data_IF_958765512117
#
_entry.id   IF_958765512117
#
_cell.length_a   1.000
_cell.length_b   1.000
_cell.length_c   1.000
_cell.angle_alpha   90.00
_cell.angle_beta   90.00
_cell.angle_gamma   90.00
#
_symmetry.space_group_name_H-M   'P 1'
#
loop_
_entity.id
_entity.type
_entity.pdbx_description
1 polymer ?
#
# COMPACT_ATOMS: atom_id res chain seq x y z
N UNK A 1 -5.73 -30.16 -16.57
CA UNK A 1 -5.88 -28.79 -16.41
C UNK A 1 -5.07 -28.41 -14.72
N UNK A 2 -3.89 -27.08 -15.23
CA UNK A 2 -3.42 -27.05 -13.72
C UNK A 2 -3.96 -25.83 -13.02
N UNK A 3 -4.17 -25.85 -11.76
CA UNK A 3 -5.14 -25.04 -11.06
C UNK A 3 -3.89 -23.57 -10.67
N UNK A 4 -4.79 -22.69 -10.93
CA UNK A 4 -4.08 -21.44 -11.17
C UNK A 4 -4.07 -20.51 -9.66
N UNK A 5 -4.90 -21.22 -8.83
CA UNK A 5 -4.92 -20.88 -7.29
C UNK A 5 -4.82 -21.54 -6.22
N UNK A 6 -4.14 -21.55 -5.26
CA UNK A 6 -4.41 -22.92 -4.42
C UNK A 6 -4.29 -21.89 -2.69
N UNK A 7 -5.35 -23.08 -2.27
CA UNK A 7 -4.95 -22.34 -0.44
C UNK A 7 -4.38 -23.19 0.67
N UNK A 8 -4.35 -23.01 1.34
CA UNK A 8 -4.39 -23.84 2.48
C UNK A 8 -5.48 -24.00 3.42
N UNK A 9 -5.81 -25.26 4.09
CA UNK A 9 -6.94 -25.53 5.03
C UNK A 9 -7.45 -24.69 5.34
N UNK A 10 -7.04 -23.49 6.31
CA UNK A 10 -7.98 -22.62 6.92
C UNK A 10 -8.39 -21.10 5.69
N UNK A 11 -8.10 -21.86 4.60
CA UNK A 11 -8.96 -21.14 3.29
C UNK A 11 -7.56 -19.79 2.99
N UNK A 12 -6.07 -19.42 3.49
CA UNK A 12 -5.46 -18.82 3.13
C UNK A 12 -4.99 -18.84 2.00
N UNK A 13 -5.05 -17.77 1.06
CA UNK A 13 -4.51 -17.99 -0.16
C UNK A 13 -2.55 -18.28 -0.33
N UNK A 14 -2.40 -19.80 -0.76
CA UNK A 14 -1.11 -19.50 -0.49
C UNK A 14 -0.26 -19.49 -2.51
N UNK A 15 -1.34 -19.26 -3.10
CA UNK A 15 -1.00 -19.69 -4.85
C UNK A 15 -1.70 -18.30 -5.85
N UNK A 16 -1.26 -17.65 -6.28
CA UNK A 16 -1.92 -17.42 -7.65
C UNK A 16 -1.16 -16.89 -8.76
N UNK A 17 -1.04 -17.76 -10.07
CA UNK A 17 -0.32 -17.82 -11.26
C UNK A 17 -1.13 -16.92 -12.20
N UNK A 18 -2.42 -16.14 -11.74
CA UNK A 18 -2.89 -14.80 -12.66
C UNK A 18 -2.00 -13.53 -12.41
N UNK A 19 -1.72 -13.34 -11.23
CA UNK A 19 -0.47 -12.48 -10.31
C UNK A 19 1.18 -12.89 -10.61
N UNK A 20 1.40 -13.99 -10.79
CA UNK A 20 2.47 -14.45 -11.24
C UNK A 20 2.62 -14.87 -9.26
N UNK A 21 2.23 -14.91 -8.07
CA UNK A 21 2.11 -15.51 -7.01
C UNK A 21 2.63 -16.97 -6.92
N UNK A 22 3.75 -16.95 -6.55
CA UNK A 22 4.32 -17.94 -6.42
C UNK A 22 4.13 -18.80 -4.88
N UNK A 23 4.30 -18.63 -3.89
CA UNK A 23 4.54 -18.70 -2.30
C UNK A 23 3.60 -17.09 -2.02
N UNK A 24 2.75 -17.75 -0.70
CA UNK A 24 2.21 -16.39 0.21
C UNK A 24 2.84 -17.21 1.78
N UNK A 25 3.66 -16.41 2.67
CA UNK A 25 3.52 -17.15 3.90
C UNK A 25 3.05 -15.90 5.14
N UNK A 26 2.38 -16.68 6.01
CA UNK A 26 1.41 -16.66 7.14
C UNK A 26 2.00 -16.03 8.22
N UNK A 27 1.36 -15.04 9.29
CA UNK A 27 2.29 -15.36 10.77
C UNK A 27 0.61 -16.10 11.50
N UNK A 28 0.90 -16.48 12.81
CA UNK A 28 -0.30 -17.06 13.44
C UNK A 28 -1.95 -16.30 13.83
N UNK A 29 -1.51 -14.89 13.37
CA UNK A 29 -2.93 -13.82 13.12
C UNK A 29 -3.54 -14.19 11.42
N UNK A 30 -2.71 -14.90 10.63
CA UNK A 30 -3.89 -15.10 9.06
C UNK A 30 -3.18 -14.36 8.22
N UNK A 31 -1.93 -13.17 8.51
CA UNK A 31 -1.16 -12.02 7.87
C UNK A 31 -0.37 -12.62 7.35
N UNK A 32 -0.38 -11.96 5.99
CA UNK A 32 0.59 -12.56 4.85
C UNK A 32 2.28 -11.37 5.46
N UNK A 33 3.01 -12.17 5.65
CA UNK A 33 4.09 -12.41 6.04
C UNK A 33 5.64 -12.24 4.73
N UNK A 34 5.12 -12.55 3.60
CA UNK A 34 5.93 -12.67 2.81
C UNK A 34 5.08 -13.21 1.47
N UNK A 35 5.45 -12.51 0.11
CA UNK A 35 4.85 -13.05 -1.14
C UNK A 35 5.91 -13.12 -1.85
N UNK A 36 6.02 -14.43 -2.72
CA UNK A 36 7.31 -14.39 -3.54
C UNK A 36 6.33 -14.64 -4.76
N UNK A 37 7.70 -14.15 -5.89
CA UNK A 37 6.60 -14.08 -7.26
C UNK A 37 7.47 -15.29 -7.92
N UNK A 38 7.14 -15.88 -9.04
CA UNK A 38 7.55 -16.61 -9.73
C UNK A 38 8.32 -16.17 -11.08
N UNK A 39 9.32 -16.83 -11.11
CA UNK A 39 11.15 -16.71 -12.07
C UNK A 39 11.70 -15.43 -11.70
N UNK A 40 11.46 -15.10 -10.58
CA UNK A 40 12.54 -13.77 -9.99
C UNK A 40 12.72 -13.97 -8.73
N UNK A 41 13.58 -13.02 -8.29
CA UNK A 41 13.75 -12.99 -6.98
C UNK A 41 13.14 -11.75 -5.96
N UNK A 42 12.05 -11.07 -6.86
CA UNK A 42 11.20 -10.29 -6.48
C UNK A 42 10.31 -11.07 -5.31
N UNK A 43 9.83 -9.87 -4.14
CA UNK A 43 9.18 -10.35 -3.01
C UNK A 43 8.55 -9.33 -2.40
N UNK A 44 7.58 -9.55 -1.36
CA UNK A 44 7.16 -8.55 -0.81
C UNK A 44 6.94 -8.90 0.51
N UNK A 45 7.94 -8.02 1.55
CA UNK A 45 7.95 -8.68 3.22
C UNK A 45 6.54 -7.52 3.80
N UNK A 46 6.20 -8.31 5.15
CA UNK A 46 5.87 -7.35 5.82
C UNK A 46 5.88 -7.44 7.35
N UNK A 47 6.46 -6.65 8.14
CA UNK A 47 6.30 -6.45 9.72
C UNK A 47 5.03 -6.13 9.93
N UNK A 48 4.59 -6.70 11.35
CA UNK A 48 3.52 -5.99 12.28
C UNK A 48 3.67 -6.45 13.62
N UNK A 49 3.12 -5.42 14.04
CA UNK A 49 3.09 -5.22 15.57
C UNK A 49 2.40 -6.80 16.23
N UNK A 50 2.11 -7.15 17.55
CA UNK A 50 1.30 -7.94 18.18
C UNK A 50 -0.17 -8.08 18.15
N UNK A 51 -0.44 -7.19 17.62
CA UNK A 51 -1.84 -7.04 17.65
C UNK A 51 -2.43 -7.02 16.29
N UNK A 52 -1.08 -7.10 14.88
CA UNK A 52 -1.54 -7.45 13.83
C UNK A 52 -1.95 -5.78 12.86
N UNK A 53 -1.04 -4.45 13.60
CA UNK A 53 -0.88 -3.72 12.80
C UNK A 53 0.48 -3.80 11.73
N UNK A 54 0.14 -3.25 10.93
CA UNK A 54 1.20 -3.53 9.72
C UNK A 54 2.36 -2.39 10.24
N UNK A 55 3.73 -2.67 10.19
CA UNK A 55 5.08 -1.59 10.86
C UNK A 55 5.58 -1.41 9.48
N UNK A 56 5.87 -2.43 8.69
CA UNK A 56 6.98 -2.00 7.52
C UNK A 56 6.02 -3.03 6.30
N UNK A 57 6.69 -2.35 5.32
CA UNK A 57 6.23 -3.04 4.12
C UNK A 57 7.58 -2.88 3.07
N UNK A 58 8.74 -4.05 2.79
CA UNK A 58 9.66 -3.92 1.96
C UNK A 58 9.55 -5.39 0.96
N UNK A 59 9.39 -3.98 -0.75
CA UNK A 59 9.39 -4.65 -1.78
C UNK A 59 10.82 -4.79 -2.30
N UNK A 60 11.26 -6.13 -2.92
CA UNK A 60 12.01 -6.16 -3.15
C UNK A 60 11.66 -6.20 -4.72
N UNK A 61 12.62 -5.74 -5.62
CA UNK A 61 12.88 -5.66 -6.95
C UNK A 61 14.05 -6.55 -7.13
N UNK A 62 14.12 -7.17 -8.58
CA UNK A 62 15.65 -7.24 -9.12
C UNK A 62 16.60 -6.46 -8.66
N UNK A 63 16.40 -5.07 -9.06
CA UNK A 63 17.30 -3.83 -9.59
C UNK A 63 17.38 -2.98 -8.04
N UNK A 64 16.15 -2.88 -7.34
CA UNK A 64 15.99 -2.13 -6.57
C UNK A 64 14.77 -2.49 -4.67
N UNK A 65 14.92 -1.64 -4.10
CA UNK A 65 14.27 -2.32 -2.32
C UNK A 65 13.99 -1.11 -2.48
N UNK A 66 12.40 -1.17 -1.76
CA UNK A 66 11.72 0.02 -1.39
C UNK A 66 11.23 -0.25 -0.39
N UNK A 67 11.63 -0.04 0.71
CA UNK A 67 10.51 0.36 2.17
C UNK A 67 9.77 1.50 2.37
N UNK A 68 8.76 1.00 3.19
CA UNK A 68 7.86 1.97 3.73
C UNK A 68 7.74 1.63 4.85
N UNK A 69 7.79 2.61 6.06
CA UNK A 69 7.42 2.57 7.16
C UNK A 69 5.96 2.91 7.51
N UNK A 70 5.46 2.51 8.54
CA UNK A 70 3.95 2.71 8.83
C UNK A 70 3.89 3.27 10.59
N UNK A 71 3.66 4.52 10.74
CA UNK A 71 3.43 5.20 12.12
C UNK A 71 1.71 5.16 12.59
N UNK A 72 1.14 4.95 13.02
CA UNK A 72 -0.64 5.30 13.56
C UNK A 72 -0.68 6.47 11.95
N UNK A 73 -0.70 5.64 11.20
CA UNK A 73 -1.51 5.83 9.65
C UNK A 73 -0.31 6.89 9.14
N UNK A 74 0.73 7.30 9.40
CA UNK A 74 1.22 7.99 8.90
C UNK A 74 2.25 7.05 8.07
N UNK A 75 2.89 7.68 6.79
CA UNK A 75 3.46 6.28 6.29
C UNK A 75 4.82 6.56 5.47
N UNK A 76 5.78 6.27 5.84
CA UNK A 76 7.41 7.63 5.11
C UNK A 76 7.93 6.06 4.18
N UNK A 77 8.09 6.61 3.02
CA UNK A 77 9.02 5.87 1.69
C UNK A 77 10.45 6.69 2.04
N UNK A 78 11.32 5.20 2.46
CA UNK A 78 12.97 5.97 3.14
C UNK A 78 13.10 7.11 3.91
N UNK A 79 12.12 6.95 4.64
CA UNK A 79 12.41 7.96 5.65
C UNK A 79 11.44 9.17 5.28
N UNK A 80 11.29 9.26 4.16
CA UNK A 80 10.30 10.53 3.87
C UNK A 80 8.80 10.33 3.69
N UNK A 81 8.63 11.28 4.59
CA UNK A 81 6.67 11.23 4.61
C UNK A 81 6.03 11.38 3.25
N UNK A 82 5.51 10.46 2.90
CA UNK A 82 4.59 9.87 1.82
C UNK A 82 3.19 10.49 2.03
N UNK A 83 2.28 10.20 3.21
CA UNK A 83 0.89 10.05 3.62
C UNK A 83 0.27 9.81 4.76
N UNK A 84 -0.51 10.91 5.31
CA UNK A 84 -1.15 10.85 6.41
C UNK A 84 -2.53 11.09 6.41
N UNK A 85 -3.68 10.25 6.97
CA UNK A 85 -5.18 10.70 6.88
C UNK A 85 -5.64 11.89 7.68
N UNK A 86 -6.28 12.08 7.15
CA UNK A 86 -7.58 12.94 7.90
C UNK A 86 -8.85 12.71 7.89
N UNK A 87 -9.74 13.15 8.50
CA UNK A 87 -11.24 12.78 8.75
C UNK A 87 -11.96 12.62 7.30
N UNK A 88 -11.75 13.22 5.85
CA UNK A 88 -12.53 13.06 4.89
C UNK A 88 -11.42 12.38 4.26
N UNK A 89 -10.43 11.85 4.20
CA UNK A 89 -9.35 11.36 3.51
C UNK A 89 -8.31 11.24 3.67
N UNK A 90 -7.12 11.59 2.80
CA UNK A 90 -5.72 11.78 3.19
C UNK A 90 -4.78 12.51 2.87
N UNK A 91 -3.70 12.95 3.25
CA UNK A 91 -2.85 13.97 2.88
C UNK A 91 -1.53 13.54 2.14
N UNK A 92 -1.10 13.74 0.60
CA UNK A 92 -0.21 13.06 0.12
C UNK A 92 0.83 14.58 0.19
N UNK A 93 1.75 13.87 0.63
CA UNK A 93 3.18 14.93 1.16
C UNK A 93 4.09 14.93 0.02
N UNK A 94 4.22 15.98 -0.64
CA UNK A 94 5.56 15.77 -1.80
C UNK A 94 6.80 16.35 -1.40
N UNK A 95 7.76 16.34 -1.42
CA UNK A 95 9.06 16.87 -0.92
C UNK A 95 9.02 18.30 -2.06
N UNK A 96 9.28 19.23 -2.01
CA UNK A 96 9.82 20.37 -3.34
C UNK A 96 10.98 20.35 -3.33
N UNK A 97 12.13 20.19 -2.32
CA UNK A 97 13.42 20.35 -3.15
C UNK A 97 14.09 18.98 -2.27
N UNK A 98 15.21 18.72 -3.04
CA UNK A 98 16.24 17.96 -2.62
C UNK A 98 16.78 17.59 -1.52
N UNK A 99 16.55 18.30 -0.72
CA UNK A 99 16.90 17.77 1.03
C UNK A 99 15.75 17.26 1.48
N UNK A 100 14.37 17.37 1.21
CA UNK A 100 13.17 17.35 2.12
C UNK A 100 13.01 17.77 2.88
N UNK A 101 13.31 19.03 3.19
CA UNK A 101 13.23 19.60 4.16
C UNK A 101 11.65 20.55 4.36
N UNK A 102 11.63 20.78 2.96
CA UNK A 102 10.13 21.63 2.65
C UNK A 102 9.25 20.83 1.76
N UNK A 103 7.77 20.68 1.71
CA UNK A 103 7.04 20.10 1.59
C UNK A 103 5.87 20.50 0.88
N UNK A 104 5.03 20.32 0.09
CA UNK A 104 4.19 20.35 -0.14
C UNK A 104 2.75 19.08 0.15
N UNK A 105 1.60 19.71 0.39
CA UNK A 105 0.26 19.46 1.11
C UNK A 105 -0.87 19.15 0.24
N UNK A 106 -0.74 18.11 -0.21
CA UNK A 106 -1.84 17.25 -1.32
C UNK A 106 -3.19 17.30 -0.90
N UNK A 107 -4.20 17.94 0.03
CA UNK A 107 -5.22 16.89 0.35
C UNK A 107 -6.20 16.41 -0.70
N UNK A 108 -6.43 15.04 -0.41
CA UNK A 108 -7.41 14.12 -1.09
C UNK A 108 -8.50 13.98 -0.59
N UNK A 109 -9.82 13.71 -0.69
CA UNK A 109 -11.13 13.63 -0.49
C UNK A 109 -11.29 12.36 -0.89
N UNK A 110 -12.38 11.38 -0.02
CA UNK A 110 -12.81 10.04 -0.21
C UNK A 110 -14.40 10.41 -0.26
N UNK A 111 -15.18 10.51 -1.20
CA UNK A 111 -16.67 9.78 -1.15
C UNK A 111 -16.83 8.30 -0.94
N UNK A 112 -17.24 7.73 0.34
CA UNK A 112 -17.41 6.48 0.06
C UNK A 112 -18.76 5.92 0.08
N UNK A 113 -19.25 4.84 0.02
CA UNK A 113 -20.46 4.46 0.21
C UNK A 113 -20.90 3.67 1.78
N UNK A 114 -21.74 3.62 1.44
CA UNK A 114 -22.64 2.79 3.17
C UNK A 114 -21.74 1.67 3.70
N UNK A 115 -20.78 1.10 2.89
CA UNK A 115 -19.66 0.43 3.74
C UNK A 115 -18.52 0.73 3.47
N UNK A 116 -18.12 1.97 3.78
CA UNK A 116 -16.82 2.47 4.04
C UNK A 116 -15.74 2.31 2.79
N UNK A 117 -16.35 1.82 1.27
CA UNK A 117 -15.98 1.43 0.51
C UNK A 117 -15.22 3.24 -0.56
N UNK A 118 -14.89 3.57 -1.01
CA UNK A 118 -13.79 4.38 -1.57
C UNK A 118 -14.50 4.28 -2.98
N UNK A 119 -15.63 5.06 -3.63
CA UNK A 119 -16.24 5.74 -4.48
C UNK A 119 -15.69 6.27 -5.82
N UNK A 120 -15.09 7.23 -5.28
CA UNK A 120 -14.28 9.04 -6.04
C UNK A 120 -12.98 8.93 -4.69
N UNK A 121 -12.24 9.33 -5.69
CA UNK A 121 -10.99 10.05 -5.03
C UNK A 121 -10.97 11.53 -5.80
N UNK A 122 -11.11 12.47 -5.06
CA UNK A 122 -11.03 14.11 -5.69
C UNK A 122 -10.10 14.79 -4.84
N UNK A 123 -9.29 15.73 -5.41
CA UNK A 123 -8.68 16.82 -5.16
C UNK A 123 -8.52 17.81 -5.59
N UNK A 124 -8.23 19.22 -5.23
CA UNK A 124 -8.19 20.35 -6.00
C UNK A 124 -7.02 20.68 -6.81
N UNK A 125 -6.96 20.77 -8.07
CA UNK A 125 -5.76 21.00 -8.82
C UNK A 125 -5.30 22.66 -8.00
N UNK A 126 -3.77 22.40 -7.40
CA UNK A 126 -3.08 23.22 -7.08
C UNK A 126 -2.65 24.27 -8.57
N UNK A 127 -2.33 24.22 -9.57
CA UNK A 127 -2.56 25.31 -10.69
C UNK A 127 -3.85 26.05 -11.52
N UNK A 128 -4.92 24.94 -11.64
CA UNK A 128 -6.24 25.28 -12.00
C UNK A 128 -7.11 26.27 -11.28
N UNK A 129 -6.70 25.84 -9.82
CA UNK A 129 -7.62 25.80 -8.51
C UNK A 129 -9.18 25.11 -8.77
N UNK A 130 -9.49 24.25 -9.70
CA UNK A 130 -10.55 23.53 -9.80
C UNK A 130 -10.62 21.87 -9.23
N UNK A 131 -12.11 21.31 -8.81
CA UNK A 131 -11.62 20.12 -8.79
C UNK A 131 -11.44 19.11 -9.83
N UNK A 132 -10.56 18.57 -9.05
CA UNK A 132 -10.05 17.48 -9.99
C UNK A 132 -10.11 15.83 -9.62
N UNK A 133 -10.96 15.01 -10.68
CA UNK A 133 -11.16 13.85 -10.40
C UNK A 133 -9.53 12.92 -10.50
N UNK A 134 -9.79 11.83 -9.32
CA UNK A 134 -8.04 11.19 -8.84
C UNK A 134 -8.67 9.65 -9.37
N UNK A 135 -9.62 9.30 -9.11
CA UNK A 135 -9.58 7.79 -9.52
C UNK A 135 -11.41 7.61 -9.20
N UNK A 136 -11.89 6.59 -9.86
CA UNK A 136 -13.47 6.33 -9.84
C UNK A 136 -13.79 4.74 -10.09
N UNK A 137 -14.62 4.20 -8.92
CA UNK A 137 -14.30 2.79 -9.21
C UNK A 137 -15.86 2.02 -9.23
#
# INVERSE_FOLDING_TARGET
MMRKKSCMPNGNMIKDRNKGISNIRYNHLNLPTQIEFEGTNNKITYLYNSVGQKLKKTVVYSDSIKIVDYLDGFQYAGNILQFFPHAEGYVKVTPIDRLNTNYAFNYVFNYTDHLGNVRLSYSKDPRTNQLKILEEN
#
